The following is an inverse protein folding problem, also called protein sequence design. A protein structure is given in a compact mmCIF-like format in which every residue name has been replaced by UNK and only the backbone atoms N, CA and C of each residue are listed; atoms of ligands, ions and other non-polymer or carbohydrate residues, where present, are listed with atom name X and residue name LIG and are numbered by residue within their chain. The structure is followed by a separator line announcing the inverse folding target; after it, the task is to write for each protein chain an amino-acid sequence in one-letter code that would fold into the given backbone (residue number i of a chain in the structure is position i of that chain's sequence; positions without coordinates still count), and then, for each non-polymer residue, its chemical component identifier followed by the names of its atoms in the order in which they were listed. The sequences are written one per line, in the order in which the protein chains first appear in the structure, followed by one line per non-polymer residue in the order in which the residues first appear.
data_IF_645948919338
#
_entry.id   IF_645948919338
#
_cell.length_a   1.000
_cell.length_b   1.000
_cell.length_c   1.000
_cell.angle_alpha   90.00
_cell.angle_beta   90.00
_cell.angle_gamma   90.00
#
_symmetry.space_group_name_H-M   'P 1'
#
loop_
_entity.id
_entity.type
_entity.pdbx_description
1 polymer ?
#
# COMPACT_ATOMS: atom_id res chain seq x y z
N UNK A 1 -45.15 -1.48 -10.30
CA UNK A 1 -45.26 -1.82 -8.90
C UNK A 1 -43.45 -1.68 -8.23
N UNK A 2 -43.60 -0.31 -8.34
CA UNK A 2 -42.24 -0.24 -7.45
C UNK A 2 -41.30 -1.15 -6.70
N UNK A 3 -40.10 -1.77 -6.92
CA UNK A 3 -39.76 -3.17 -5.65
C UNK A 3 -39.21 -1.64 -4.75
N UNK A 4 -39.79 -2.37 -3.96
CA UNK A 4 -39.11 -1.98 -2.34
C UNK A 4 -37.88 -2.58 -2.37
N UNK A 5 -36.67 -1.65 -2.39
CA UNK A 5 -35.60 -2.16 -2.04
C UNK A 5 -35.54 -2.51 -0.30
N UNK A 6 -35.42 -3.85 -0.33
CA UNK A 6 -35.23 -4.05 1.22
C UNK A 6 -34.47 -4.17 1.59
N UNK A 7 -33.76 -2.25 2.42
CA UNK A 7 -32.77 -2.44 2.82
C UNK A 7 -32.54 -2.96 3.64
N UNK A 8 -30.77 -3.72 3.75
CA UNK A 8 -30.14 -4.68 4.66
C UNK A 8 -30.43 -4.39 5.97
N UNK A 9 -31.52 -5.45 6.71
CA UNK A 9 -31.40 -4.81 8.51
C UNK A 9 -30.54 -4.67 9.31
N UNK A 10 -30.75 -3.67 10.06
CA UNK A 10 -29.86 -2.63 10.88
C UNK A 10 -29.42 -4.17 11.81
N UNK A 11 -27.84 -3.88 12.10
CA UNK A 11 -27.43 -4.83 12.75
C UNK A 11 -27.94 -4.40 14.23
N UNK A 12 -28.78 -3.30 14.70
CA UNK A 12 -29.61 -3.63 15.94
C UNK A 12 -30.85 -4.38 15.97
N UNK A 13 -31.53 -4.69 14.85
CA UNK A 13 -32.70 -5.75 14.46
C UNK A 13 -32.73 -6.87 14.84
N UNK A 14 -31.14 -7.59 14.71
CA UNK A 14 -31.14 -9.02 14.19
C UNK A 14 -30.94 -9.74 16.04
N UNK A 15 -31.56 -10.78 15.41
CA UNK A 15 -31.67 -11.57 17.45
C UNK A 15 -30.78 -12.73 17.39
N UNK A 16 -29.81 -12.69 16.16
CA UNK A 16 -28.42 -13.74 16.09
C UNK A 16 -27.22 -12.44 16.08
N UNK A 17 -26.11 -12.24 16.19
CA UNK A 17 -24.49 -12.21 15.69
C UNK A 17 -24.65 -12.28 14.30
N UNK A 18 -24.01 -11.28 13.43
CA UNK A 18 -23.52 -11.54 12.22
C UNK A 18 -22.46 -12.81 11.98
N UNK A 19 -23.00 -13.62 11.33
CA UNK A 19 -21.64 -14.76 10.75
C UNK A 19 -20.78 -14.11 10.52
N UNK A 20 -19.49 -14.92 11.49
CA UNK A 20 -17.89 -14.62 10.91
C UNK A 20 -17.68 -15.11 9.52
N UNK A 21 -16.75 -14.57 8.84
CA UNK A 21 -16.27 -15.10 7.66
C UNK A 21 -15.15 -16.16 8.01
N UNK A 22 -15.11 -17.56 6.98
CA UNK A 22 -14.53 -18.41 7.60
C UNK A 22 -12.90 -17.69 8.07
N UNK A 23 -12.29 -17.13 6.92
CA UNK A 23 -11.03 -16.83 7.45
C UNK A 23 -10.78 -16.10 8.74
N UNK A 24 -11.73 -15.55 9.43
CA UNK A 24 -12.07 -14.59 10.76
C UNK A 24 -11.82 -15.64 11.99
N UNK A 25 -12.47 -16.76 11.57
CA UNK A 25 -12.60 -18.21 12.34
C UNK A 25 -11.36 -18.72 12.95
N UNK A 26 -10.29 -18.87 11.71
CA UNK A 26 -9.15 -19.50 11.29
C UNK A 26 -8.37 -18.86 12.14
N UNK A 27 -7.88 -17.52 11.29
CA UNK A 27 -6.32 -16.68 11.28
C UNK A 27 -5.60 -16.66 12.42
N UNK A 28 -6.36 -16.37 13.40
CA UNK A 28 -5.15 -16.81 15.08
C UNK A 28 -5.11 -18.02 15.44
N UNK A 29 -5.90 -19.56 14.99
CA UNK A 29 -5.39 -20.49 15.13
C UNK A 29 -4.36 -21.00 14.01
N UNK A 30 -4.59 -20.87 13.03
CA UNK A 30 -3.38 -20.46 11.72
C UNK A 30 -2.77 -20.18 12.28
N UNK A 31 -2.29 -18.84 12.82
CA UNK A 31 -1.38 -18.64 12.70
C UNK A 31 -0.33 -18.80 14.11
N UNK A 32 -1.23 -19.46 15.47
CA UNK A 32 -0.60 -20.12 16.56
C UNK A 32 0.02 -20.97 15.87
N UNK A 33 -1.10 -22.17 15.40
CA UNK A 33 -0.17 -23.18 14.82
C UNK A 33 0.72 -23.24 13.93
N UNK A 34 1.32 -22.38 13.09
CA UNK A 34 2.09 -22.18 11.64
C UNK A 34 3.25 -21.61 12.57
N UNK A 35 2.87 -20.54 13.54
CA UNK A 35 3.97 -20.42 14.42
C UNK A 35 4.94 -21.51 15.36
N UNK A 36 3.93 -22.06 15.61
CA UNK A 36 4.37 -23.47 16.29
C UNK A 36 5.44 -24.35 15.53
N UNK A 37 4.95 -24.44 14.37
CA UNK A 37 5.76 -25.11 13.65
C UNK A 37 6.58 -24.89 12.90
N UNK A 38 6.94 -23.52 12.54
CA UNK A 38 8.31 -22.98 12.36
C UNK A 38 9.47 -22.82 13.61
N UNK A 39 8.16 -23.04 14.59
CA UNK A 39 9.51 -22.96 15.88
C UNK A 39 10.04 -24.71 16.28
N UNK A 40 8.96 -25.23 16.06
CA UNK A 40 9.66 -26.92 16.13
C UNK A 40 10.73 -26.85 14.78
N UNK A 41 10.02 -26.64 13.83
CA UNK A 41 11.33 -26.76 12.82
C UNK A 41 12.65 -25.88 13.34
N UNK A 42 12.49 -24.62 13.50
CA UNK A 42 13.61 -24.02 13.86
C UNK A 42 14.79 -24.84 14.69
N UNK A 43 14.06 -25.26 15.98
CA UNK A 43 15.08 -26.55 16.80
C UNK A 43 15.08 -27.73 16.11
N UNK A 44 14.64 -27.90 15.24
CA UNK A 44 14.99 -29.11 14.42
C UNK A 44 15.89 -28.70 13.70
N UNK A 45 16.07 -27.92 12.67
CA UNK A 45 17.13 -27.55 11.84
C UNK A 45 18.65 -27.21 12.71
N UNK A 46 18.43 -26.94 13.76
CA UNK A 46 19.80 -26.66 14.68
C UNK A 46 20.46 -27.98 15.23
N UNK A 47 19.50 -28.98 15.08
CA UNK A 47 20.26 -30.45 15.99
C UNK A 47 19.29 -31.20 15.07
N UNK A 48 20.54 -31.73 13.82
CA UNK A 48 20.34 -33.07 13.23
C UNK A 48 19.76 -34.44 13.74
N UNK A 49 19.74 -35.04 15.28
CA UNK A 49 19.38 -35.71 15.95
C UNK A 49 18.35 -35.64 16.27
N UNK A 50 17.67 -34.49 17.05
CA UNK A 50 16.06 -34.51 17.12
C UNK A 50 15.26 -34.28 16.38
N UNK A 51 14.32 -36.05 16.72
CA UNK A 51 13.44 -36.27 16.13
C UNK A 51 11.85 -35.21 16.42
N UNK A 52 11.07 -35.56 15.01
CA UNK A 52 9.88 -34.41 15.38
C UNK A 52 9.13 -34.53 16.25
N UNK A 53 8.97 -35.69 16.76
CA UNK A 53 7.61 -36.33 17.91
C UNK A 53 8.80 -35.30 18.98
N UNK A 54 9.93 -35.69 19.69
CA UNK A 54 10.48 -35.13 20.63
C UNK A 54 10.65 -33.55 20.42
N UNK A 55 11.09 -33.28 19.34
CA UNK A 55 11.22 -31.31 19.01
C UNK A 55 9.68 -30.90 18.98
N UNK A 56 8.22 -31.49 18.76
CA UNK A 56 7.23 -30.69 19.42
C UNK A 56 6.93 -31.11 20.74
N UNK A 57 7.14 -32.40 21.67
CA UNK A 57 7.07 -32.25 23.04
C UNK A 57 7.99 -31.22 23.76
N UNK A 58 9.23 -31.09 23.19
CA UNK A 58 10.10 -30.27 23.64
C UNK A 58 9.57 -28.89 23.68
N UNK A 59 9.28 -28.41 22.53
CA UNK A 59 8.52 -26.84 22.31
C UNK A 59 7.25 -26.88 22.33
N UNK A 60 6.41 -27.90 22.84
CA UNK A 60 5.62 -27.93 23.95
C UNK A 60 5.44 -27.72 25.76
N UNK A 61 6.36 -28.18 25.78
CA UNK A 61 6.78 -27.65 27.52
C UNK A 61 7.47 -26.30 27.63
N UNK A 62 8.29 -26.14 26.37
CA UNK A 62 9.26 -24.78 26.99
C UNK A 62 8.37 -23.50 26.15
N UNK A 63 7.61 -23.66 25.23
CA UNK A 63 6.71 -22.38 24.89
C UNK A 63 5.10 -22.78 25.36
N UNK A 64 5.11 -23.40 26.70
CA UNK A 64 3.40 -23.83 27.14
C UNK A 64 2.94 -22.70 27.02
N UNK A 65 3.25 -21.39 26.67
CA UNK A 65 2.14 -20.56 26.81
C UNK A 65 1.73 -20.22 25.65
N UNK A 66 2.06 -21.09 24.70
CA UNK A 66 0.81 -20.99 23.06
C UNK A 66 -0.45 -21.38 23.65
N UNK A 67 -0.59 -22.15 24.33
CA UNK A 67 -1.24 -23.30 24.66
C UNK A 67 -3.25 -22.59 25.36
N UNK A 68 -2.66 -21.54 26.53
CA UNK A 68 -3.14 -20.58 27.01
C UNK A 68 -4.04 -19.60 26.29
N UNK A 69 -2.95 -19.25 25.33
CA UNK A 69 -3.47 -18.27 24.09
C UNK A 69 -4.06 -18.93 23.09
N UNK A 70 -4.22 -20.25 22.78
CA UNK A 70 -4.62 -21.27 21.80
C UNK A 70 -6.24 -21.37 22.67
N UNK A 71 -6.43 -21.88 23.92
CA UNK A 71 -7.45 -21.92 24.84
C UNK A 71 -8.72 -20.87 24.90
N UNK A 72 -7.77 -19.39 24.93
CA UNK A 72 -8.60 -18.14 24.91
C UNK A 72 -9.21 -17.76 23.39
N UNK A 73 -8.45 -18.49 22.64
CA UNK A 73 -8.92 -18.26 21.14
C UNK A 73 -10.29 -19.37 20.90
N UNK A 74 -10.02 -20.24 21.62
CA UNK A 74 -11.51 -21.37 21.10
C UNK A 74 -12.46 -20.86 21.76
N UNK A 75 -12.50 -20.52 23.09
CA UNK A 75 -13.73 -20.19 23.97
C UNK A 75 -13.88 -18.65 23.21
N UNK A 76 -12.97 -17.64 22.49
CA UNK A 76 -13.73 -16.80 21.42
C UNK A 76 -14.39 -16.97 20.65
N UNK A 77 -13.80 -18.32 20.10
CA UNK A 77 -15.18 -18.63 18.72
C UNK A 77 -15.97 -19.18 18.99
N UNK A 78 -16.17 -20.19 20.30
CA UNK A 78 -17.00 -21.06 21.17
C UNK A 78 -17.92 -19.92 21.37
N UNK A 79 -18.09 -19.09 21.72
CA UNK A 79 -18.90 -17.74 22.30
C UNK A 79 -19.29 -17.25 21.03
N UNK A 80 -18.42 -16.85 20.29
CA UNK A 80 -19.41 -16.45 18.94
C UNK A 80 -20.38 -17.46 18.08
N UNK A 81 -19.43 -18.87 17.70
CA UNK A 81 -20.40 -19.59 17.43
C UNK A 81 -22.16 -19.43 17.58
N UNK A 82 -21.68 -20.00 19.81
CA UNK A 82 -22.99 -19.73 20.26
C UNK A 82 -23.87 -18.75 20.31
N UNK A 83 -22.98 -17.43 19.82
CA UNK A 83 -23.99 -16.02 19.62
C UNK A 83 -24.51 -16.18 18.28
N UNK A 84 -24.02 -16.34 17.23
CA UNK A 84 -24.42 -16.91 15.72
C UNK A 84 -25.47 -17.98 15.96
N UNK A 85 -25.47 -18.87 16.49
CA UNK A 85 -26.88 -19.60 16.46
C UNK A 85 -27.91 -20.25 17.45
N UNK A 86 -27.55 -19.08 18.61
CA UNK A 86 -28.35 -19.14 19.81
C UNK A 86 -28.85 -17.89 20.04
N UNK A 87 -30.39 -17.54 19.81
CA UNK A 87 -30.54 -15.74 19.82
C UNK A 87 -30.57 -16.23 21.00
N UNK A 88 -31.29 -16.87 22.72
CA UNK A 88 -31.47 -16.63 23.82
C UNK A 88 -29.74 -16.16 25.04
N UNK A 89 -28.83 -16.93 23.58
CA UNK A 89 -27.50 -16.39 24.54
C UNK A 89 -26.89 -15.42 23.70
N UNK A 90 -27.24 -15.17 22.68
CA UNK A 90 -26.50 -13.07 21.82
C UNK A 90 -27.88 -12.90 22.73
N UNK A 91 -28.95 -12.48 23.25
CA UNK A 91 -29.74 -11.75 23.95
C UNK A 91 -29.24 -11.39 25.33
N UNK A 92 -28.40 -12.52 26.03
CA UNK A 92 -27.71 -12.51 27.63
C UNK A 92 -26.77 -11.49 27.94
N UNK A 93 -25.71 -11.54 26.10
CA UNK A 93 -24.65 -10.72 25.89
C UNK A 93 -25.06 -9.44 25.67
N UNK A 94 -26.35 -9.10 24.76
CA UNK A 94 -26.35 -7.67 24.39
C UNK A 94 -27.40 -7.35 25.89
N UNK A 95 -27.95 -7.81 26.79
CA UNK A 95 -28.54 -7.40 27.51
C UNK A 95 -27.19 -6.94 29.27
N UNK A 96 -26.27 -7.80 28.85
CA UNK A 96 -25.06 -7.49 30.09
C UNK A 96 -24.07 -6.60 29.54
N UNK A 97 -24.58 -6.44 27.90
CA UNK A 97 -23.65 -5.23 27.41
C UNK A 97 -24.29 -3.84 27.66
N UNK A 98 -25.82 -3.74 27.26
CA UNK A 98 -26.30 -2.93 27.53
C UNK A 98 -26.64 -2.15 29.09
N UNK A 99 -26.40 -3.51 30.07
CA UNK A 99 -26.34 -2.83 31.40
C UNK A 99 -25.04 -2.28 31.78
N UNK A 100 -24.37 -3.22 30.94
CA UNK A 100 -22.46 -2.05 31.96
C UNK A 100 -22.34 -0.50 31.02
N UNK A 101 -23.03 -0.65 29.30
CA UNK A 101 -23.39 0.72 28.96
C UNK A 101 -23.92 1.85 29.63
N UNK A 102 -25.01 1.11 29.94
CA UNK A 102 -25.64 2.18 30.83
C UNK A 102 -25.21 2.39 31.95
N UNK A 103 -24.35 1.86 33.02
CA UNK A 103 -23.12 2.05 34.20
C UNK A 103 -21.99 2.87 33.89
N UNK A 104 -21.71 3.03 32.59
CA UNK A 104 -20.24 3.24 32.35
C UNK A 104 -21.01 5.17 32.15
N UNK A 105 -22.15 5.11 31.14
CA UNK A 105 -22.85 6.29 30.63
C UNK A 105 -23.21 7.13 31.55
N UNK A 106 -23.79 6.71 32.93
CA UNK A 106 -24.22 7.30 34.08
C UNK A 106 -22.86 8.34 34.70
N UNK A 107 -21.84 7.91 34.03
CA UNK A 107 -20.24 9.14 33.90
C UNK A 107 -20.43 9.76 32.98
N UNK A 108 -20.05 11.51 33.33
CA UNK A 108 -20.22 12.32 32.02
C UNK A 108 -18.81 11.97 30.80
N UNK A 109 -19.31 11.97 29.92
CA UNK A 109 -18.29 12.04 28.91
C UNK A 109 -16.72 12.65 29.23
N UNK A 110 -16.39 13.42 29.52
CA UNK A 110 -14.82 13.71 30.16
C UNK A 110 -14.15 12.81 31.61
N UNK A 111 -15.30 12.56 32.56
CA UNK A 111 -14.38 11.56 33.12
C UNK A 111 -14.66 9.96 32.61
N UNK A 112 -15.10 9.50 31.72
CA UNK A 112 -15.09 8.52 30.96
C UNK A 112 -13.88 8.10 30.17
N UNK A 113 -13.61 9.76 28.86
CA UNK A 113 -11.79 9.43 28.40
C UNK A 113 -11.00 9.61 29.70
N UNK A 114 -11.56 10.46 30.50
CA UNK A 114 -10.24 10.43 31.48
C UNK A 114 -9.71 9.13 32.00
N UNK A 115 -11.26 8.38 32.52
CA UNK A 115 -10.53 6.94 33.15
C UNK A 115 -10.31 6.05 31.91
N UNK A 116 -10.65 6.00 30.75
CA UNK A 116 -10.29 4.99 29.86
C UNK A 116 -8.68 5.44 29.55
N UNK A 117 -8.34 6.51 29.62
CA UNK A 117 -6.46 7.01 28.99
C UNK A 117 -6.06 6.47 30.53
N UNK A 118 -6.35 7.00 31.91
CA UNK A 118 -5.76 5.99 33.01
C UNK A 118 -5.88 4.75 32.91
N UNK A 119 -6.80 4.01 32.31
CA UNK A 119 -6.50 2.88 32.15
C UNK A 119 -5.72 1.80 31.38
N UNK A 120 -5.62 2.54 29.98
CA UNK A 120 -4.75 2.34 29.28
C UNK A 120 -3.40 2.86 29.49
N UNK A 121 -3.02 3.82 30.38
CA UNK A 121 -1.73 4.24 30.77
C UNK A 121 -1.14 3.23 32.18
N UNK A 122 -2.23 2.90 33.02
CA UNK A 122 -2.30 1.76 34.13
C UNK A 122 -1.80 0.46 33.38
N UNK A 123 -2.56 -0.07 32.40
CA UNK A 123 -2.22 -1.19 31.63
C UNK A 123 -0.85 -1.10 30.79
N UNK A 124 -0.51 0.06 30.16
CA UNK A 124 1.13 0.10 29.46
C UNK A 124 1.54 0.38 30.45
N UNK A 125 1.96 0.84 32.02
CA UNK A 125 2.89 0.67 33.31
C UNK A 125 3.03 -0.27 33.91
N UNK A 126 2.02 -1.36 33.79
CA UNK A 126 1.36 -2.84 34.18
C UNK A 126 3.09 -4.01 32.84
N UNK A 127 2.37 -3.27 31.78
CA UNK A 127 3.48 -4.01 30.61
C UNK A 127 4.75 -4.03 31.08
N UNK A 128 5.17 -2.68 31.23
CA UNK A 128 5.88 -2.04 31.06
C UNK A 128 7.42 -2.85 32.11
N UNK A 129 5.99 -2.62 33.46
CA UNK A 129 6.76 -2.99 34.34
C UNK A 129 7.15 -4.43 34.42
N UNK A 130 6.14 -5.60 34.03
CA UNK A 130 6.51 -7.06 33.74
C UNK A 130 7.73 -7.14 32.80
N UNK A 131 7.64 -6.26 31.58
CA UNK A 131 8.74 -6.49 30.53
C UNK A 131 10.13 -6.15 31.16
N UNK A 132 10.28 -4.88 31.88
CA UNK A 132 11.61 -4.17 32.66
C UNK A 132 11.84 -5.21 33.84
N UNK A 133 10.94 -6.01 34.26
CA UNK A 133 11.39 -7.09 35.30
C UNK A 133 11.51 -8.25 35.17
N UNK A 134 11.39 -9.03 33.91
CA UNK A 134 11.87 -10.03 32.86
C UNK A 134 13.20 -9.78 32.42
N UNK A 135 13.55 -8.42 31.79
CA UNK A 135 14.66 -8.04 31.94
C UNK A 135 15.72 -7.89 32.87
N UNK A 136 15.51 -7.26 33.80
CA UNK A 136 16.42 -6.95 34.84
C UNK A 136 16.68 -7.66 35.82
N UNK A 137 15.74 -9.14 35.90
CA UNK A 137 15.41 -9.78 36.90
C UNK A 137 14.46 -9.79 38.03
N UNK A 138 13.99 -8.80 38.58
CA UNK A 138 13.34 -8.01 39.12
C UNK A 138 11.57 -7.73 39.70
N UNK A 139 11.47 -7.23 40.92
CA UNK A 139 9.96 -7.57 40.93
C UNK A 139 9.58 -6.01 39.79
N UNK A 140 8.61 -6.34 39.48
CA UNK A 140 7.72 -5.53 38.36
C UNK A 140 7.34 -3.79 38.83
N UNK A 141 7.30 -3.59 40.23
CA UNK A 141 7.20 -2.53 40.81
C UNK A 141 8.90 -1.62 40.74
N UNK A 142 9.77 -2.47 41.17
CA UNK A 142 11.20 -2.19 41.52
C UNK A 142 11.36 -2.00 40.11
N UNK A 143 11.57 -2.89 39.12
CA UNK A 143 11.77 -2.33 37.43
C UNK A 143 11.62 -1.22 37.09
N UNK A 144 10.60 -0.92 37.29
CA UNK A 144 9.87 0.24 36.86
C UNK A 144 10.53 1.64 36.71
N UNK A 145 11.37 1.35 38.35
CA UNK A 145 12.55 2.80 38.76
C UNK A 145 13.92 2.56 37.93
N UNK A 146 13.68 1.78 37.49
CA UNK A 146 15.12 1.52 35.80
C UNK A 146 14.79 1.68 34.84
N UNK A 147 13.35 2.37 34.90
CA UNK A 147 12.54 2.90 33.53
C UNK A 147 13.66 4.02 33.02
N UNK A 148 13.27 4.84 34.16
CA UNK A 148 14.78 6.50 33.35
C UNK A 148 15.84 5.75 32.49
N UNK A 149 16.88 4.83 33.27
CA UNK A 149 17.87 4.38 32.84
C UNK A 149 17.86 3.49 31.89
N UNK A 150 16.85 2.58 31.75
CA UNK A 150 16.46 1.97 30.54
C UNK A 150 16.34 2.64 29.51
N UNK A 151 15.46 3.63 29.23
CA UNK A 151 15.00 5.03 28.25
C UNK A 151 16.70 5.15 27.72
N UNK A 152 17.39 5.67 28.74
CA UNK A 152 18.53 6.58 28.35
C UNK A 152 19.81 5.66 27.37
N UNK A 153 19.39 4.26 27.93
CA UNK A 153 19.89 3.04 27.37
C UNK A 153 19.95 3.11 26.07
N UNK A 154 18.38 3.18 25.71
CA UNK A 154 18.16 2.83 24.73
C UNK A 154 18.03 3.96 23.53
N UNK A 155 18.50 5.10 23.80
CA UNK A 155 18.13 6.13 23.26
C UNK A 155 19.48 6.09 21.74
N UNK A 156 20.33 6.34 22.09
CA UNK A 156 21.47 5.38 20.52
C UNK A 156 20.95 4.45 20.31
N UNK A 157 20.09 3.47 20.52
CA UNK A 157 19.80 2.57 19.20
C UNK A 157 18.03 2.95 18.82
N UNK A 158 17.69 3.50 19.44
CA UNK A 158 16.08 4.54 18.79
C UNK A 158 16.91 5.50 17.82
N UNK A 159 17.90 6.16 18.24
CA UNK A 159 18.33 6.74 17.25
C UNK A 159 18.98 6.49 15.61
N UNK A 160 19.79 5.31 16.19
CA UNK A 160 20.27 4.68 14.88
C UNK A 160 18.57 3.56 14.29
N UNK A 161 17.94 3.32 14.76
CA UNK A 161 16.54 3.23 14.07
C UNK A 161 16.58 3.70 13.25
N UNK A 162 15.90 5.04 13.75
CA UNK A 162 15.30 6.26 13.46
C UNK A 162 16.15 6.97 12.21
N UNK A 163 17.72 7.24 12.31
CA UNK A 163 18.22 7.14 10.73
C UNK A 163 18.52 6.02 10.06
N UNK A 164 18.05 4.46 10.41
CA UNK A 164 18.04 3.62 9.35
C UNK A 164 17.02 3.80 8.35
N UNK A 165 15.46 4.07 9.11
CA UNK A 165 14.42 4.19 8.82
C UNK A 165 14.41 5.31 8.09
N UNK A 166 14.93 6.48 8.23
CA UNK A 166 15.36 7.97 7.55
C UNK A 166 16.08 7.63 6.27
N UNK A 167 16.94 6.88 6.37
CA UNK A 167 18.10 6.40 5.81
C UNK A 167 17.57 6.10 4.03
N UNK A 168 17.14 4.57 4.77
CA UNK A 168 16.43 3.95 3.63
C UNK A 168 14.70 4.91 2.80
N UNK A 169 13.96 5.72 3.42
CA UNK A 169 13.14 6.59 2.53
C UNK A 169 13.99 7.04 1.96
N UNK A 170 15.11 7.86 2.50
CA UNK A 170 15.42 8.51 1.45
C UNK A 170 15.88 7.89 0.55
N UNK A 171 17.00 6.87 0.10
CA UNK A 171 16.95 6.01 -0.99
C UNK A 171 16.14 5.49 -1.44
N UNK A 172 15.03 5.06 -0.96
CA UNK A 172 13.62 4.53 -1.71
C UNK A 172 13.36 5.47 -2.88
N UNK A 173 12.76 6.84 -2.21
CA UNK A 173 12.95 8.16 -3.00
C UNK A 173 13.51 8.62 -4.15
N UNK A 174 15.18 8.24 -3.40
CA UNK A 174 16.45 8.96 -4.82
C UNK A 174 16.40 7.78 -5.77
N UNK A 175 15.88 6.62 -6.08
CA UNK A 175 15.98 5.67 -6.48
C UNK A 175 14.40 5.87 -7.32
N UNK A 176 13.41 6.01 -6.97
CA UNK A 176 12.43 6.56 -7.31
C UNK A 176 12.40 7.18 -8.41
N UNK A 177 13.10 8.57 -8.05
CA UNK A 177 13.73 9.74 -9.02
C UNK A 177 14.26 9.25 -10.05
N UNK A 178 15.19 8.67 -9.36
CA UNK A 178 15.98 8.33 -10.78
C UNK A 178 15.53 7.91 -11.82
N UNK A 179 14.27 6.13 -11.50
CA UNK A 179 13.94 5.73 -11.79
C UNK A 179 12.79 6.61 -13.24
N UNK A 180 12.54 7.79 -12.79
CA UNK A 180 11.22 8.54 -13.17
C UNK A 180 12.33 9.35 -14.18
N UNK A 181 13.25 9.59 -14.61
CA UNK A 181 13.87 10.14 -14.92
C UNK A 181 14.20 10.21 -16.80
N UNK A 182 14.07 8.76 -16.90
CA UNK A 182 14.59 8.38 -18.19
C UNK A 182 13.52 8.46 -19.63
N UNK A 183 14.52 8.23 -21.02
CA UNK A 183 13.51 7.94 -21.76
C UNK A 183 12.61 9.43 -22.78
N UNK A 184 12.85 10.24 -21.89
CA UNK A 184 12.47 11.19 -22.89
C UNK A 184 13.64 12.78 -23.21
N UNK A 185 13.66 12.75 -24.57
CA UNK A 185 14.79 13.44 -25.38
C UNK A 185 14.11 14.78 -25.97
N UNK A 186 14.64 16.61 -26.11
CA UNK A 186 14.18 17.08 -26.07
C UNK A 186 15.05 17.61 -26.98
N UNK A 187 14.80 17.96 -28.21
CA UNK A 187 16.17 18.27 -29.27
C UNK A 187 14.97 20.11 -29.87
N UNK A 188 15.99 20.77 -29.68
CA UNK A 188 15.41 22.09 -29.93
C UNK A 188 15.82 22.51 -31.34
N UNK A 189 15.49 23.28 -32.16
CA UNK A 189 15.51 23.77 -33.61
C UNK A 189 16.38 23.67 -34.37
N UNK A 190 17.27 24.66 -33.36
CA UNK A 190 19.00 23.95 -33.56
C UNK A 190 19.84 22.98 -33.86
N UNK A 191 19.29 22.46 -33.11
CA UNK A 191 19.97 21.18 -32.92
C UNK A 191 19.60 19.76 -34.25
N UNK A 192 18.25 20.36 -34.77
CA UNK A 192 18.02 19.53 -35.78
C UNK A 192 17.81 19.70 -37.32
N UNK A 193 19.27 19.52 -38.26
CA UNK A 193 19.66 19.37 -39.49
C UNK A 193 18.54 19.14 -40.81
N UNK A 194 17.90 18.02 -40.51
CA UNK A 194 16.78 17.04 -41.39
C UNK A 194 15.90 17.68 -42.30
N UNK A 195 16.04 17.95 -43.35
CA UNK A 195 14.72 19.15 -43.91
C UNK A 195 14.00 17.88 -44.55
N UNK A 196 12.73 18.36 -45.35
CA UNK A 196 12.31 17.72 -46.02
C UNK A 196 12.61 17.41 -47.66
N UNK A 197 13.91 17.76 -47.75
CA UNK A 197 14.65 17.26 -49.18
C UNK A 197 15.28 16.29 -48.60
N UNK A 198 15.67 16.23 -47.41
CA UNK A 198 16.60 14.28 -46.96
C UNK A 198 15.80 13.29 -47.04
N UNK A 199 14.30 13.48 -47.29
CA UNK A 199 13.37 12.59 -46.98
C UNK A 199 13.13 12.57 -49.02
N UNK A 200 13.17 10.84 -49.19
CA UNK A 200 13.39 10.47 -50.76
C UNK A 200 12.23 9.61 -51.06
N UNK A 201 11.69 9.18 -52.49
CA UNK A 201 10.70 8.28 -52.32
C UNK A 201 9.57 8.16 -51.79
N UNK A 202 9.09 9.43 -50.92
CA UNK A 202 7.85 8.93 -50.27
C UNK A 202 6.66 10.84 -50.84
N UNK A 203 6.89 10.99 -51.86
CA UNK A 203 6.81 12.18 -51.92
C UNK A 203 4.80 12.81 -51.38
N UNK A 204 4.39 11.70 -51.39
CA UNK A 204 2.99 11.27 -51.46
C UNK A 204 2.56 11.44 -49.55
N UNK A 205 3.77 10.90 -48.95
CA UNK A 205 3.66 10.61 -47.62
C UNK A 205 3.91 12.21 -46.91
N UNK A 206 4.95 12.56 -47.39
CA UNK A 206 5.25 14.23 -47.56
C UNK A 206 4.37 15.15 -47.10
N UNK A 207 3.32 15.50 -48.76
CA UNK A 207 2.46 16.29 -49.04
C UNK A 207 1.59 16.37 -47.75
N UNK A 208 0.80 15.04 -47.75
CA UNK A 208 -0.16 14.77 -46.37
C UNK A 208 0.96 15.17 -45.04
N UNK A 209 2.24 15.35 -44.96
CA UNK A 209 2.53 15.68 -43.45
C UNK A 209 2.54 17.53 -43.27
N UNK A 210 2.85 18.04 -44.97
CA UNK A 210 2.84 18.99 -45.13
C UNK A 210 1.13 19.77 -44.83
N UNK A 211 0.54 18.95 -45.34
CA UNK A 211 -1.15 19.88 -45.78
C UNK A 211 -1.48 20.06 -43.98
N UNK A 212 -1.02 18.36 -43.38
CA UNK A 212 -1.47 18.32 -41.65
C UNK A 212 -0.31 19.58 -40.47
N UNK A 213 0.24 19.88 -40.97
CA UNK A 213 1.09 21.04 -40.55
C UNK A 213 0.23 22.57 -40.80
N UNK A 214 -0.31 22.90 -41.93
CA UNK A 214 -0.58 23.97 -42.20
C UNK A 214 -2.30 23.74 -40.76
N UNK A 215 -2.50 22.94 -41.04
CA UNK A 215 -3.40 22.75 -39.90
C UNK A 215 -3.16 22.81 -38.28
N UNK A 216 -1.70 22.31 -37.92
CA UNK A 216 -1.13 22.95 -36.87
C UNK A 216 -0.39 24.49 -36.55
N UNK A 217 -0.35 24.83 -37.42
CA UNK A 217 -0.33 26.30 -37.11
C UNK A 217 -0.94 27.59 -37.19
N UNK A 218 -2.25 27.16 -38.07
CA UNK A 218 -3.34 27.90 -37.97
C UNK A 218 -4.76 27.42 -37.56
N UNK A 219 -4.89 26.80 -36.35
CA UNK A 219 -5.99 25.88 -35.67
C UNK A 219 -7.52 26.51 -35.60
N UNK A 220 -7.29 27.78 -35.54
CA UNK A 220 -8.57 28.67 -35.23
C UNK A 220 -8.86 29.03 -36.72
N UNK A 221 -8.03 29.24 -38.03
CA UNK A 221 -8.93 29.33 -39.31
C UNK A 221 -9.60 28.26 -39.42
N UNK A 222 -9.32 26.65 -39.13
CA UNK A 222 -10.08 25.43 -39.62
C UNK A 222 -11.17 25.38 -38.82
N UNK A 223 -11.24 25.85 -37.44
CA UNK A 223 -12.37 25.99 -36.33
C UNK A 223 -13.67 26.71 -37.02
N UNK A 224 -12.89 27.76 -37.15
CA UNK A 224 -13.73 28.90 -37.58
C UNK A 224 -14.74 28.61 -38.94
N UNK A 225 -14.25 27.66 -39.96
CA UNK A 225 -15.03 27.04 -40.76
C UNK A 225 -15.70 26.10 -40.56
N UNK A 226 -15.65 25.23 -39.10
CA UNK A 226 -16.25 24.05 -38.61
C UNK A 226 -15.82 22.85 -39.00
N UNK A 227 -14.42 23.03 -39.14
CA UNK A 227 -13.22 21.59 -39.55
C UNK A 227 -12.63 21.52 -38.00
N UNK A 228 -12.38 20.26 -38.25
CA UNK A 228 -11.61 19.40 -37.02
C UNK A 228 -10.24 19.68 -37.27
N UNK A 229 -9.24 19.89 -36.37
CA UNK A 229 -7.49 19.88 -36.26
C UNK A 229 -7.35 18.75 -35.61
N UNK A 230 -6.65 17.70 -37.03
CA UNK A 230 -6.70 16.58 -36.54
C UNK A 230 -5.03 16.47 -35.64
N UNK A 231 -5.50 15.57 -33.88
CA UNK A 231 -4.83 15.94 -33.26
C UNK A 231 -3.15 14.85 -32.89
N UNK A 232 -3.08 14.26 -33.95
CA UNK A 232 -1.71 13.43 -34.27
C UNK A 232 -1.66 12.86 -35.25
N UNK A 233 -0.67 12.33 -35.94
CA UNK A 233 -0.40 11.82 -37.25
C UNK A 233 0.38 10.42 -36.66
N UNK A 234 0.08 8.82 -37.31
CA UNK A 234 0.70 7.84 -37.02
C UNK A 234 1.39 7.32 -38.54
N UNK A 235 2.77 7.14 -38.32
CA UNK A 235 2.92 6.47 -39.82
C UNK A 235 3.66 5.22 -39.49
N UNK A 236 3.41 4.23 -39.88
CA UNK A 236 3.21 2.62 -39.88
C UNK A 236 4.19 2.00 -41.38
N UNK A 237 4.38 0.82 -41.22
CA UNK A 237 5.33 0.30 -42.09
C UNK A 237 6.44 -0.48 -41.59
N UNK A 238 7.37 -1.34 -42.56
CA UNK A 238 8.28 -1.92 -42.36
C UNK A 238 9.73 -1.46 -41.59
N UNK A 239 10.70 -2.40 -40.88
CA UNK A 239 11.72 -1.25 -40.52
C UNK A 239 12.38 -0.85 -41.09
N UNK A 240 13.66 0.35 -41.27
CA UNK A 240 14.18 1.63 -41.79
C UNK A 240 13.42 1.52 -43.52
N UNK A 241 12.24 2.10 -42.85
CA UNK A 241 11.40 2.84 -44.26
C UNK A 241 11.61 4.68 -43.94
N UNK A 242 12.42 5.04 -43.19
CA UNK A 242 12.45 6.41 -42.81
C UNK A 242 11.56 7.09 -41.96
N UNK A 243 10.47 5.96 -41.30
CA UNK A 243 9.59 6.82 -40.22
C UNK A 243 10.18 8.03 -39.37
N UNK A 244 11.42 7.55 -38.75
CA UNK A 244 11.72 8.66 -37.87
C UNK A 244 12.17 9.87 -38.59
N UNK A 245 12.53 9.43 -39.40
CA UNK A 245 13.87 10.34 -40.34
C UNK A 245 12.68 11.71 -41.30
N UNK A 246 11.43 11.05 -41.31
CA UNK A 246 10.37 12.35 -41.70
C UNK A 246 9.97 12.79 -40.58
N UNK A 247 9.83 12.12 -39.21
CA UNK A 247 9.47 12.80 -38.25
C UNK A 247 10.42 14.19 -37.40
N UNK A 248 11.31 13.63 -37.71
CA UNK A 248 12.91 14.65 -37.79
C UNK A 248 13.01 15.53 -38.68
N UNK A 249 12.55 15.13 -40.19
CA UNK A 249 12.64 16.38 -41.00
C UNK A 249 11.40 17.46 -40.88
N UNK A 250 10.29 17.17 -40.34
CA UNK A 250 9.04 17.54 -39.91
C UNK A 250 9.60 18.80 -38.80
N UNK A 251 10.01 18.38 -38.02
CA UNK A 251 10.74 19.28 -36.57
C UNK A 251 11.69 20.49 -37.73
N UNK A 252 12.68 20.23 -38.29
CA UNK A 252 13.60 21.19 -38.91
C UNK A 252 12.76 21.76 -39.67
N UNK A 253 11.34 21.80 -40.48
CA UNK A 253 11.08 22.21 -41.02
C UNK A 253 9.79 23.44 -40.19
N UNK A 254 9.32 23.06 -39.51
CA UNK A 254 8.19 23.92 -38.70
C UNK A 254 9.11 24.61 -37.55
N UNK A 255 10.69 24.27 -36.93
CA UNK A 255 11.75 25.23 -36.36
C UNK A 255 11.03 25.23 -34.69
N UNK A 256 9.53 24.20 -34.59
CA UNK A 256 9.97 23.78 -33.03
C UNK A 256 10.30 22.51 -32.46
N UNK A 257 10.50 22.24 -30.85
CA UNK A 257 11.06 21.62 -30.26
C UNK A 257 10.22 20.22 -31.20
N UNK A 258 11.52 19.03 -31.28
CA UNK A 258 11.05 17.84 -31.30
C UNK A 258 11.15 17.48 -30.11
N UNK A 259 10.14 16.74 -28.99
CA UNK A 259 10.40 15.87 -28.49
C UNK A 259 10.45 14.29 -28.41
N UNK A 260 11.48 13.43 -28.75
CA UNK A 260 11.26 12.35 -28.96
C UNK A 260 11.13 10.98 -27.47
N UNK A 261 10.11 10.20 -27.65
CA UNK A 261 9.95 9.56 -26.56
C UNK A 261 10.22 7.98 -26.52
N UNK A 262 11.45 7.17 -25.88
CA UNK A 262 11.31 6.04 -26.37
C UNK A 262 10.33 5.22 -25.97
N UNK A 263 9.93 4.06 -26.05
CA UNK A 263 8.34 3.47 -26.46
C UNK A 263 8.93 2.42 -25.05
N UNK A 264 9.75 2.34 -24.32
CA UNK A 264 9.89 1.98 -22.99
C UNK A 264 10.39 2.71 -21.78
N UNK A 265 9.93 4.02 -22.48
CA UNK A 265 9.74 5.45 -21.42
C UNK A 265 8.50 4.97 -20.31
N UNK A 266 7.60 4.69 -20.79
CA UNK A 266 6.19 4.35 -20.50
C UNK A 266 6.31 2.80 -19.71
N UNK A 267 6.95 2.08 -20.17
CA UNK A 267 7.15 0.34 -19.03
C UNK A 267 7.61 1.05 -18.04
N UNK A 268 7.36 0.90 -16.75
CA UNK A 268 7.64 1.20 -15.02
C UNK A 268 7.31 0.14 -14.40
N UNK A 269 7.84 -0.33 -13.15
CA UNK A 269 8.03 -1.35 -12.14
C UNK A 269 6.73 -0.94 -11.56
N UNK A 270 6.50 0.53 -11.43
CA UNK A 270 5.36 0.79 -10.68
C UNK A 270 4.21 1.41 -11.74
N UNK A 271 2.80 0.95 -10.89
CA UNK A 271 1.69 0.93 -11.57
C UNK A 271 1.46 2.87 -11.23
N UNK A 272 0.81 3.63 -12.01
CA UNK A 272 0.68 4.49 -11.90
C UNK A 272 1.96 5.45 -12.53
N UNK A 273 2.94 5.00 -12.47
CA UNK A 273 4.09 6.34 -13.00
C UNK A 273 4.58 6.31 -14.42
N UNK A 274 3.68 5.40 -15.19
CA UNK A 274 3.42 6.01 -16.77
C UNK A 274 2.65 7.18 -16.56
N UNK A 275 0.79 7.20 -16.20
CA UNK A 275 0.14 7.88 -16.30
C UNK A 275 1.18 9.47 -15.56
N UNK A 276 1.64 9.71 -14.82
CA UNK A 276 1.99 11.09 -14.00
C UNK A 276 3.29 11.56 -15.11
N UNK A 277 4.02 10.22 -15.80
CA UNK A 277 4.79 10.86 -16.58
C UNK A 277 4.15 11.24 -18.42
N UNK A 278 3.31 10.70 -18.64
CA UNK A 278 2.57 11.04 -19.29
C UNK A 278 1.76 12.55 -19.39
N UNK A 279 1.29 12.81 -18.38
CA UNK A 279 0.70 14.04 -17.31
C UNK A 279 2.15 15.21 -17.35
N UNK A 280 2.91 14.94 -17.06
CA UNK A 280 4.02 15.57 -16.92
C UNK A 280 5.02 15.73 -18.38
N UNK A 281 4.80 15.06 -18.96
CA UNK A 281 5.15 15.20 -20.40
C UNK A 281 4.28 16.31 -21.30
N UNK A 282 3.27 16.12 -20.96
CA UNK A 282 2.22 17.07 -21.68
C UNK A 282 2.16 18.26 -21.15
N UNK A 283 2.15 18.57 -19.69
CA UNK A 283 2.25 19.82 -18.58
C UNK A 283 3.87 20.61 -19.42
N UNK A 284 5.17 19.77 -20.19
CA UNK A 284 6.04 20.51 -20.18
C UNK A 284 6.23 20.72 -21.71
N UNK A 285 5.63 20.28 -22.58
CA UNK A 285 4.86 20.73 -24.10
C UNK A 285 3.96 21.65 -24.06
N UNK A 286 3.43 22.12 -23.44
CA UNK A 286 2.38 23.03 -23.12
C UNK A 286 2.71 24.57 -22.68
N UNK A 287 4.31 24.34 -22.26
CA UNK A 287 4.88 25.94 -21.50
C UNK A 287 6.08 25.91 -22.79
#
# INVERSE_FOLDING_TARGET
MSEVSTSRPRDTDRKTRVHLSLYDRSKFVILFALVFFILVWADMSDNPILGFSDAVRGNADSRWWIFPLLAIELIRQTHFLLSELLAPYHGIWQKYFKFIDRLIHKLSDWTRYRLSRIIKYLLLLSLLAVILGSIYKETPVRALFFAPKALWSALPMLGQLLFAVFFVVIQFAAIFWFLSRGGVDTYFPDDIRTRFSDVWGQDHVLNRIRENLVFLENPESIEKHGGYVPGGILLWGPPGTGKTLMAESMAGETGKPFVFVDPGAFTNMFMGVGVLKVKGLFRKLRK
#
